data_IF_146148698162
#
_entry.id   IF_146148698162
#
_cell.length_a   1.000
_cell.length_b   1.000
_cell.length_c   1.000
_cell.angle_alpha   90.00
_cell.angle_beta   90.00
_cell.angle_gamma   90.00
#
_symmetry.space_group_name_H-M   'P 1'
#
loop_
_entity.id
_entity.type
_entity.pdbx_description
1 polymer ?
#
# COMPACT_ATOMS: atom_id res chain seq x y z
N UNK A 1 25.69 -45.71 -77.26
CA UNK A 1 26.15 -46.73 -76.62
C UNK A 1 26.95 -45.47 -75.73
N UNK A 2 27.11 -44.91 -74.34
CA UNK A 2 27.82 -45.10 -73.30
C UNK A 2 27.01 -44.84 -72.11
N UNK A 3 27.24 -45.36 -71.40
CA UNK A 3 26.22 -45.33 -69.75
C UNK A 3 27.73 -44.64 -69.26
N UNK A 4 27.27 -44.32 -67.96
CA UNK A 4 28.05 -44.34 -66.89
C UNK A 4 27.31 -43.47 -65.76
N UNK A 5 26.87 -44.56 -64.61
CA UNK A 5 27.00 -44.35 -63.38
C UNK A 5 26.07 -42.96 -62.24
N UNK A 6 25.22 -43.87 -61.56
CA UNK A 6 24.43 -42.96 -60.17
C UNK A 6 25.73 -42.87 -59.52
N UNK A 7 25.90 -41.51 -58.82
CA UNK A 7 26.32 -41.63 -57.53
C UNK A 7 25.03 -40.68 -56.18
N UNK A 8 24.61 -41.57 -55.68
CA UNK A 8 23.62 -41.12 -54.23
C UNK A 8 24.63 -40.60 -53.36
N UNK A 9 24.27 -39.00 -52.90
CA UNK A 9 24.42 -38.71 -51.81
C UNK A 9 23.44 -37.81 -51.14
N UNK A 10 22.89 -38.56 -50.73
CA UNK A 10 21.76 -38.10 -49.67
C UNK A 10 22.54 -37.03 -48.42
N UNK A 11 22.95 -35.46 -48.71
CA UNK A 11 23.48 -35.18 -47.63
C UNK A 11 22.06 -34.24 -47.32
N UNK A 12 21.77 -34.69 -45.82
CA UNK A 12 21.23 -33.82 -45.23
C UNK A 12 22.27 -32.96 -44.25
N UNK A 13 21.72 -31.63 -45.05
CA UNK A 13 22.23 -30.57 -43.86
C UNK A 13 21.43 -28.88 -43.77
N UNK A 14 20.80 -29.50 -42.54
CA UNK A 14 20.20 -28.66 -41.99
C UNK A 14 19.59 -27.10 -42.25
N UNK A 15 18.13 -27.04 -42.68
CA UNK A 15 17.80 -25.47 -42.72
C UNK A 15 18.22 -24.68 -41.86
N UNK A 16 19.08 -23.82 -42.02
CA UNK A 16 19.67 -22.92 -41.43
C UNK A 16 18.19 -22.31 -40.09
N UNK A 17 17.62 -22.36 -40.06
CA UNK A 17 17.04 -21.65 -38.60
C UNK A 17 17.45 -20.61 -38.44
N UNK A 18 17.24 -19.58 -39.37
CA UNK A 18 17.67 -18.21 -39.29
C UNK A 18 17.17 -18.17 -37.89
N UNK A 19 17.57 -18.02 -36.39
CA UNK A 19 16.82 -17.24 -35.42
C UNK A 19 17.35 -15.99 -34.91
N UNK A 20 16.41 -15.53 -35.86
CA UNK A 20 15.74 -14.08 -35.49
C UNK A 20 14.92 -14.06 -34.79
N UNK A 21 14.50 -13.64 -33.72
CA UNK A 21 15.51 -12.67 -32.71
C UNK A 21 15.20 -12.86 -31.40
N UNK A 22 16.22 -13.11 -30.32
CA UNK A 22 15.94 -12.82 -29.14
C UNK A 22 16.89 -11.71 -28.64
N UNK A 23 16.71 -10.16 -28.81
CA UNK A 23 16.85 -9.34 -28.68
C UNK A 23 16.38 -7.68 -28.05
N UNK A 24 15.78 -8.22 -26.99
CA UNK A 24 14.87 -7.27 -26.11
C UNK A 24 15.78 -7.03 -25.47
N UNK A 25 17.31 -6.63 -26.18
CA UNK A 25 18.54 -5.93 -25.33
C UNK A 25 18.01 -4.84 -25.15
N UNK A 26 16.62 -4.41 -24.21
CA UNK A 26 16.56 -2.95 -23.12
C UNK A 26 17.36 -3.00 -21.96
N UNK A 27 18.31 -1.64 -22.18
CA UNK A 27 19.38 -2.20 -20.96
C UNK A 27 18.60 -0.77 -20.09
N UNK A 28 17.71 -0.03 -20.22
CA UNK A 28 16.85 0.83 -19.70
C UNK A 28 15.98 0.31 -18.59
N UNK A 29 16.63 0.44 -17.54
CA UNK A 29 15.63 -0.13 -16.01
C UNK A 29 14.43 1.10 -15.87
N UNK A 30 13.25 0.54 -16.12
CA UNK A 30 12.09 1.43 -15.44
C UNK A 30 12.53 2.15 -14.59
N UNK A 31 12.11 3.61 -14.12
CA UNK A 31 12.11 4.85 -12.90
C UNK A 31 10.42 4.66 -12.46
N UNK A 32 10.24 4.55 -11.46
CA UNK A 32 9.06 4.52 -10.74
C UNK A 32 9.36 5.82 -9.38
N UNK A 33 8.10 6.28 -8.91
CA UNK A 33 8.05 7.82 -8.11
C UNK A 33 6.72 7.44 -7.76
N UNK A 34 6.63 7.98 -6.60
CA UNK A 34 5.11 8.12 -5.32
C UNK A 34 4.50 9.62 -6.52
N UNK A 35 3.04 8.84 -6.27
CA UNK A 35 2.28 9.92 -7.10
C UNK A 35 1.07 10.28 -5.35
N UNK A 36 0.78 9.35 -5.04
CA UNK A 36 -0.25 9.24 -4.31
C UNK A 36 0.21 8.50 -2.95
N UNK A 37 0.30 9.28 -1.67
CA UNK A 37 0.63 8.55 -0.61
C UNK A 37 -0.55 7.93 -0.14
N UNK A 38 -0.37 7.00 0.91
CA UNK A 38 -1.40 6.60 2.07
C UNK A 38 -1.46 7.78 2.66
N UNK A 39 -2.81 8.08 3.22
CA UNK A 39 -2.91 8.92 4.29
C UNK A 39 -2.88 8.50 5.77
N UNK A 40 -1.93 9.56 6.55
CA UNK A 40 -1.22 9.33 8.10
C UNK A 40 -1.97 10.15 9.10
N UNK A 41 -2.56 9.53 10.19
CA UNK A 41 -3.03 7.81 9.95
C UNK A 41 -4.14 8.03 9.07
N UNK A 42 -4.71 6.29 9.46
CA UNK A 42 -6.02 6.35 8.20
C UNK A 42 -6.67 5.27 8.85
N UNK A 43 -7.77 5.03 8.92
CA UNK A 43 -8.81 4.08 9.54
C UNK A 43 -9.33 3.15 8.46
N UNK A 44 -8.57 3.33 7.09
CA UNK A 44 -9.13 2.53 6.07
C UNK A 44 -7.78 0.99 5.92
N UNK A 45 -7.95 0.14 6.72
CA UNK A 45 -6.92 -1.10 6.04
C UNK A 45 -6.36 -1.63 5.05
N UNK A 46 -7.07 -1.34 4.02
CA UNK A 46 -7.22 -1.50 2.67
C UNK A 46 -6.43 -0.21 1.93
N UNK A 47 -5.98 0.52 2.58
CA UNK A 47 -5.91 1.60 1.67
C UNK A 47 -5.41 1.72 0.10
N UNK A 48 -5.45 2.71 -0.73
CA UNK A 48 -5.40 2.80 -2.04
C UNK A 48 -3.51 3.56 -1.68
N UNK A 49 -2.69 2.92 -2.73
CA UNK A 49 -1.60 3.76 -3.02
C UNK A 49 -1.15 4.40 -4.38
N UNK A 50 -0.51 4.95 -5.51
CA UNK A 50 -0.83 5.10 -6.44
C UNK A 50 1.01 5.58 -6.75
N UNK A 51 1.42 5.14 -7.50
CA UNK A 51 2.89 5.33 -8.39
C UNK A 51 2.66 5.46 -9.64
N UNK A 52 3.70 6.56 -10.26
CA UNK A 52 4.02 6.42 -11.80
C UNK A 52 5.43 5.55 -12.30
N UNK A 53 5.22 5.00 -13.24
CA UNK A 53 6.66 3.89 -13.97
C UNK A 53 6.60 4.68 -15.22
N UNK A 54 7.96 4.67 -15.65
CA UNK A 54 8.06 5.51 -17.44
C UNK A 54 7.98 4.25 -17.83
N UNK A 55 7.98 2.89 -17.64
CA UNK A 55 7.52 1.44 -18.90
C UNK A 55 6.62 0.65 -17.76
N UNK A 56 6.43 -0.43 -18.39
CA UNK A 56 5.26 -1.50 -17.79
C UNK A 56 5.94 -2.44 -17.50
N UNK A 57 5.52 -2.86 -16.50
CA UNK A 57 6.66 -4.24 -16.19
C UNK A 57 6.08 -5.41 -14.61
N UNK A 58 6.23 -6.05 -14.33
CA UNK A 58 6.05 -6.64 -12.88
C UNK A 58 6.34 -5.99 -11.54
N UNK A 59 5.09 -5.74 -10.95
CA UNK A 59 5.37 -5.24 -9.70
C UNK A 59 5.92 -6.08 -7.99
N UNK A 60 6.99 -6.05 -7.83
CA UNK A 60 7.53 -6.57 -6.30
C UNK A 60 7.88 -5.69 -4.98
N UNK A 61 6.62 -6.33 -4.11
CA UNK A 61 6.59 -5.74 -3.23
C UNK A 61 7.48 -5.96 -2.18
N UNK A 62 7.96 -5.33 -1.45
CA UNK A 62 9.09 -5.98 0.21
C UNK A 62 8.70 -5.12 1.17
N UNK A 63 8.71 -5.58 2.71
CA UNK A 63 8.66 -5.31 3.65
C UNK A 63 7.02 -6.08 3.91
N UNK A 64 6.50 -4.96 4.96
CA UNK A 64 5.64 -5.08 5.38
C UNK A 64 3.94 -4.73 4.53
N UNK A 65 4.31 -4.50 3.39
CA UNK A 65 3.16 -4.15 2.63
C UNK A 65 2.73 -5.22 1.25
N UNK A 66 1.43 -5.78 0.65
CA UNK A 66 1.56 -6.19 -1.00
C UNK A 66 0.10 -6.17 -1.13
N UNK A 67 -0.13 -6.55 -2.31
CA UNK A 67 -1.54 -6.01 -2.97
C UNK A 67 -1.54 -7.42 -4.00
N UNK A 68 -2.63 -7.54 -4.56
CA UNK A 68 -2.96 -8.62 -5.22
C UNK A 68 -2.21 -8.10 -7.13
N UNK A 69 -2.54 -6.93 -7.25
CA UNK A 69 -1.84 -5.92 -8.11
C UNK A 69 -0.24 -6.38 -8.40
N UNK A 70 0.00 -6.87 -9.69
CA UNK A 70 1.39 -7.37 -10.06
C UNK A 70 1.74 -7.32 -11.12
N UNK A 71 1.36 -5.86 -11.99
CA UNK A 71 1.58 -5.74 -13.41
C UNK A 71 1.57 -4.09 -12.95
N UNK A 72 2.15 -2.93 -13.57
CA UNK A 72 2.49 -2.12 -13.77
C UNK A 72 2.71 -1.69 -15.42
N UNK A 73 2.17 -0.40 -15.22
CA UNK A 73 1.92 -0.36 -16.97
C UNK A 73 2.44 1.62 -16.98
N UNK A 74 3.24 1.90 -17.75
CA UNK A 74 3.58 3.46 -18.45
C UNK A 74 2.22 4.46 -17.46
N UNK A 75 2.88 5.42 -17.25
CA UNK A 75 1.88 6.51 -16.38
C UNK A 75 1.91 5.83 -14.77
N UNK A 76 0.77 6.48 -14.57
CA UNK A 76 0.13 6.17 -13.14
C UNK A 76 -0.52 4.88 -12.57
N UNK A 77 -0.30 3.96 -11.44
CA UNK A 77 -1.00 2.80 -11.36
C UNK A 77 -0.99 2.81 -9.68
N UNK A 78 -2.48 2.96 -9.59
CA UNK A 78 -2.98 2.46 -8.44
C UNK A 78 -3.10 1.25 -7.97
N UNK A 79 -2.56 1.05 -6.63
CA UNK A 79 -2.68 -0.41 -5.90
C UNK A 79 -3.47 -0.75 -5.05
N UNK A 80 -4.21 -1.58 -4.54
CA UNK A 80 -5.55 -1.10 -3.55
C UNK A 80 -4.17 -2.66 -1.98
N UNK A 81 -3.89 -1.94 -1.42
CA UNK A 81 -2.55 -2.70 -0.04
C UNK A 81 -3.73 -3.72 0.09
N UNK A 82 -3.10 -4.71 0.01
CA UNK A 82 -4.05 -6.21 1.13
C UNK A 82 -4.30 -5.94 2.94
N UNK A 83 -5.67 -6.11 3.40
CA UNK A 83 -5.37 -5.84 4.67
C UNK A 83 -4.57 -6.20 5.80
N UNK A 84 -4.31 -4.65 6.11
CA UNK A 84 -3.45 -4.00 7.04
C UNK A 84 -3.98 -4.37 8.44
N UNK A 85 -3.33 -5.06 10.09
CA UNK A 85 -3.52 -4.43 10.74
C UNK A 85 -3.09 -3.63 11.18
N UNK A 86 -4.08 -2.55 12.77
CA UNK A 86 -3.67 -1.81 13.28
C UNK A 86 -2.42 -1.72 13.33
N UNK A 87 -1.30 -0.25 13.13
CA UNK A 87 0.41 -0.44 13.48
C UNK A 87 0.99 0.67 12.62
N UNK A 88 2.13 1.08 13.05
CA UNK A 88 2.82 1.86 12.04
C UNK A 88 3.78 0.91 10.81
N UNK A 89 3.54 1.19 9.34
CA UNK A 89 4.13 0.67 8.57
C UNK A 89 5.05 1.98 7.95
N UNK A 90 6.33 1.29 8.44
CA UNK A 90 7.69 1.93 7.58
C UNK A 90 8.65 1.56 6.74
N UNK A 91 8.43 0.10 6.16
CA UNK A 91 9.51 -0.46 5.93
C UNK A 91 8.36 -0.86 4.38
N UNK A 92 7.90 -0.36 3.77
CA UNK A 92 6.76 -0.63 2.63
C UNK A 92 7.41 -0.15 1.10
N UNK A 93 8.19 -1.57 0.48
CA UNK A 93 8.62 -1.44 -0.58
C UNK A 93 8.00 -1.48 -1.91
N UNK A 94 8.48 -1.01 -3.41
CA UNK A 94 8.18 -1.52 -4.57
C UNK A 94 9.44 -1.43 -5.50
N UNK A 95 9.50 -2.29 -6.07
CA UNK A 95 10.21 -2.39 -7.49
C UNK A 95 9.40 -2.63 -8.63
N UNK A 96 9.62 -2.15 -10.14
CA UNK A 96 9.30 -3.00 -11.21
C UNK A 96 10.48 -3.35 -12.12
N UNK A 97 9.62 -4.74 -12.53
CA UNK A 97 11.02 -5.26 -13.48
C UNK A 97 10.10 -5.76 -14.98
N UNK A 98 10.91 -4.47 -16.08
CA UNK A 98 10.24 -5.00 -17.27
C UNK A 98 10.45 -6.02 -17.93
N UNK A 99 10.08 -6.38 -19.11
CA UNK A 99 10.08 -7.51 -20.14
C UNK A 99 11.53 -8.31 -20.34
N UNK A 100 12.67 -7.09 -20.40
CA UNK A 100 14.11 -7.39 -20.76
C UNK A 100 14.43 -8.00 -19.37
N UNK A 101 14.15 -7.56 -17.81
CA UNK A 101 14.44 -8.33 -16.81
C UNK A 101 15.20 -7.16 -15.97
N UNK A 102 15.22 -5.59 -16.53
CA UNK A 102 15.63 -4.80 -15.55
C UNK A 102 14.88 -4.13 -14.60
N UNK A 103 15.43 -4.11 -13.07
CA UNK A 103 14.78 -3.68 -12.50
C UNK A 103 14.81 -2.29 -11.55
N UNK A 104 13.65 -1.15 -11.53
CA UNK A 104 13.32 -0.30 -11.56
C UNK A 104 14.37 0.44 -9.88
N UNK A 105 14.63 1.74 -9.85
CA UNK A 105 14.99 1.91 -8.33
C UNK A 105 13.84 1.42 -7.23
N UNK A 106 14.32 1.12 -6.27
CA UNK A 106 13.42 1.17 -5.33
C UNK A 106 12.93 2.34 -4.85
N UNK A 107 11.34 1.92 -4.90
CA UNK A 107 10.57 2.96 -4.37
C UNK A 107 10.23 2.96 -3.16
N UNK A 108 10.09 3.50 -1.69
CA UNK A 108 9.99 3.43 -0.37
C UNK A 108 8.73 4.32 -0.36
N UNK A 109 7.32 3.45 0.03
CA UNK A 109 6.49 4.34 -0.14
C UNK A 109 6.22 4.70 1.46
N UNK A 110 5.73 6.10 1.64
CA UNK A 110 5.80 7.02 2.00
C UNK A 110 5.33 6.01 3.77
N UNK A 111 5.94 6.79 4.72
CA UNK A 111 5.08 6.06 6.15
C UNK A 111 4.00 6.57 6.58
N UNK A 112 3.36 5.48 6.84
CA UNK A 112 1.90 5.73 7.65
C UNK A 112 1.36 5.06 8.97
N UNK A 113 0.53 5.03 9.47
CA UNK A 113 -0.44 4.35 10.27
C UNK A 113 -1.67 4.13 9.93
N UNK A 114 -2.04 2.68 10.12
CA UNK A 114 -3.09 2.22 10.90
C UNK A 114 -3.74 2.31 11.44
N UNK A 115 -4.84 2.92 12.22
CA UNK A 115 -5.28 2.96 12.78
C UNK A 115 -7.16 2.90 12.71
N UNK A 116 -7.82 1.30 12.94
CA UNK A 116 -9.51 1.54 12.28
C UNK A 116 -9.68 1.10 13.51
N UNK A 117 -9.11 1.23 14.89
CA UNK A 117 -10.07 1.27 15.93
C UNK A 117 -10.48 2.45 16.92
N UNK A 118 -12.30 2.53 16.22
CA UNK A 118 -12.92 4.01 16.73
C UNK A 118 -12.32 3.59 18.41
N UNK A 119 -12.72 5.32 19.14
CA UNK A 119 -12.49 5.29 19.98
C UNK A 119 -13.69 4.84 21.30
N UNK A 120 -13.92 4.17 22.09
CA UNK A 120 -14.72 3.98 23.38
C UNK A 120 -14.99 5.17 23.86
N UNK A 121 -16.00 5.40 24.71
CA UNK A 121 -16.37 5.87 26.38
C UNK A 121 -17.59 5.46 27.26
N UNK A 122 -17.07 5.36 28.20
CA UNK A 122 -17.93 4.85 29.52
C UNK A 122 -17.83 6.41 30.44
N UNK A 123 -19.25 6.25 30.93
CA UNK A 123 -19.63 6.46 32.12
C UNK A 123 -18.98 6.15 33.64
N UNK A 124 -18.11 7.10 33.95
CA UNK A 124 -17.81 6.78 35.37
C UNK A 124 -18.24 7.04 37.06
N UNK A 125 -18.58 8.06 36.59
CA UNK A 125 -19.50 9.04 37.65
C UNK A 125 -20.14 10.01 36.99
N UNK A 126 -21.83 9.34 37.14
CA UNK A 126 -22.89 9.88 36.76
C UNK A 126 -23.08 11.10 37.47
N UNK A 127 -23.47 12.18 36.82
CA UNK A 127 -24.52 13.36 37.36
C UNK A 127 -25.97 12.44 38.19
N UNK A 128 -26.44 12.76 39.83
CA UNK A 128 -27.72 12.10 39.91
C UNK A 128 -28.43 13.18 39.93
N UNK A 129 -29.62 12.91 39.61
CA UNK A 129 -30.87 13.57 38.88
C UNK A 129 -32.08 13.03 39.69
N UNK A 130 -32.79 14.00 40.68
CA UNK A 130 -32.48 15.97 40.48
C UNK A 130 -31.64 15.68 41.74
N UNK A 131 -30.92 16.90 41.22
CA UNK A 131 -29.83 17.53 42.13
C UNK A 131 -29.99 19.23 42.67
N UNK A 132 -30.02 19.68 43.37
CA UNK A 132 -29.43 21.15 43.60
C UNK A 132 -27.91 21.82 43.44
N UNK A 133 -27.08 20.72 43.05
CA UNK A 133 -25.92 21.27 42.67
C UNK A 133 -25.91 21.37 41.29
N UNK A 134 -25.41 22.84 41.24
CA UNK A 134 -25.03 23.36 39.85
C UNK A 134 -23.60 23.39 39.37
N UNK A 135 -22.62 22.48 39.99
CA UNK A 135 -21.64 22.24 39.53
C UNK A 135 -21.38 20.60 39.92
N UNK A 136 -22.04 19.97 39.34
CA UNK A 136 -21.89 18.16 39.56
C UNK A 136 -20.40 18.16 39.33
N UNK A 137 -19.65 16.82 39.78
CA UNK A 137 -18.72 16.02 39.45
C UNK A 137 -19.41 14.94 38.68
N UNK A 138 -18.66 14.78 37.20
CA UNK A 138 -19.05 13.87 36.08
C UNK A 138 -17.65 13.24 35.85
N UNK A 139 -17.43 12.10 35.57
CA UNK A 139 -16.24 11.62 34.85
C UNK A 139 -16.77 10.07 34.11
N UNK A 140 -15.54 10.52 32.77
CA UNK A 140 -16.20 9.22 31.87
C UNK A 140 -14.68 8.77 31.47
N UNK A 141 -14.23 7.27 31.21
CA UNK A 141 -13.35 6.91 30.80
C UNK A 141 -13.09 7.09 29.21
N UNK A 142 -12.17 7.49 28.93
CA UNK A 142 -12.09 7.02 27.12
C UNK A 142 -10.76 5.86 27.10
N UNK A 143 -11.13 5.03 26.02
CA UNK A 143 -9.94 4.47 25.34
C UNK A 143 -8.88 5.18 24.69
N UNK A 144 -9.05 6.35 24.30
CA UNK A 144 -8.06 6.86 23.39
C UNK A 144 -7.71 8.84 23.77
N UNK A 145 -6.91 9.20 23.72
CA UNK A 145 -6.82 10.35 24.18
C UNK A 145 -7.91 11.57 22.86
N UNK A 146 -8.40 12.80 22.98
CA UNK A 146 -9.36 13.19 22.30
C UNK A 146 -9.48 14.30 22.49
N UNK A 147 -10.70 15.07 21.68
CA UNK A 147 -11.06 16.51 22.00
C UNK A 147 -12.38 16.49 22.66
N UNK A 148 -12.71 17.05 23.92
CA UNK A 148 -14.04 16.76 24.27
C UNK A 148 -14.94 17.77 23.65
N UNK A 149 -16.13 17.39 23.18
CA UNK A 149 -16.93 18.36 22.75
C UNK A 149 -18.61 18.50 23.82
N UNK A 150 -19.17 19.06 24.37
CA UNK A 150 -20.10 19.10 25.26
C UNK A 150 -21.45 19.01 24.35
N UNK A 151 -22.49 18.64 24.50
CA UNK A 151 -24.11 19.53 23.66
C UNK A 151 -24.88 19.94 24.80
N UNK A 152 -25.81 20.26 24.53
CA UNK A 152 -26.96 20.56 24.97
C UNK A 152 -26.62 22.12 26.37
N UNK A 153 -26.74 22.07 27.25
CA UNK A 153 -26.35 22.92 28.37
C UNK A 153 -25.36 22.88 29.21
N UNK A 154 -24.32 22.31 29.17
CA UNK A 154 -23.48 21.60 30.10
C UNK A 154 -22.32 21.81 29.24
N UNK A 155 -21.55 22.31 29.72
CA UNK A 155 -20.11 22.87 29.77
C UNK A 155 -18.91 22.68 31.16
N UNK A 156 -17.38 22.52 30.26
CA UNK A 156 -16.29 22.73 31.29
C UNK A 156 -15.45 23.17 30.79
N UNK A 157 -14.44 23.84 31.11
CA UNK A 157 -13.02 24.40 31.02
C UNK A 157 -12.15 22.95 30.54
N UNK A 158 -12.55 21.77 30.66
CA UNK A 158 -11.94 20.76 30.30
C UNK A 158 -12.55 20.41 29.00
N UNK A 159 -11.24 20.85 27.76
CA UNK A 159 -12.00 20.12 26.39
C UNK A 159 -10.75 19.09 26.15
N UNK A 160 -9.74 18.54 26.57
CA UNK A 160 -9.24 17.07 25.70
C UNK A 160 -9.40 15.79 26.73
N UNK A 161 -9.73 14.92 26.37
CA UNK A 161 -9.76 14.03 26.80
C UNK A 161 -8.07 12.91 26.80
N UNK A 162 -8.03 12.21 28.22
CA UNK A 162 -7.06 11.45 28.15
C UNK A 162 -7.50 10.19 27.63
N UNK A 163 -6.62 9.08 27.46
CA UNK A 163 -6.98 7.64 27.31
C UNK A 163 -7.13 6.87 28.22
N UNK A 164 -8.00 7.28 29.25
CA UNK A 164 -7.88 7.44 31.31
C UNK A 164 -9.39 7.95 31.67
N UNK A 165 -9.63 7.82 33.18
CA UNK A 165 -10.36 8.53 33.25
C UNK A 165 -10.19 10.62 33.06
N UNK A 166 -11.35 11.09 32.82
CA UNK A 166 -11.52 12.20 32.31
C UNK A 166 -12.76 13.12 33.45
N UNK A 167 -12.02 13.87 34.18
CA UNK A 167 -13.15 14.95 34.85
C UNK A 167 -13.11 16.27 35.04
#
# INVERSE_FOLDING_TARGET
>A
MKNLVINLFHIFLLHTILTGCASSNDPIAPVIAEVTAVTTPTTDSTPDYTFSSDEAGTITYGGSCSSSTTSATTGNNTITLVSLSDGTYSNCTITVTDSAGNVSNTLTITSFIVDSTAATLAEVTAVTTPTNDTTPDYTFSSSEAGTITYGGSCSSSTTSATSDNNT
#
